data_IF_106750610550
#
_entry.id   IF_106750610550
#
_cell.length_a   1.000
_cell.length_b   1.000
_cell.length_c   1.000
_cell.angle_alpha   90.00
_cell.angle_beta   90.00
_cell.angle_gamma   90.00
#
_symmetry.space_group_name_H-M   'P 1'
#
loop_
_entity.id
_entity.type
_entity.pdbx_description
1 polymer ?
#
# COMPACT_ATOMS: atom_id res chain seq x y z
N UNK A 1 23.15 30.06 0.59
CA UNK A 1 23.37 29.47 -0.47
C UNK A 1 24.68 28.03 -0.56
N UNK A 2 23.75 27.27 -0.16
CA UNK A 2 25.02 25.74 -0.50
C UNK A 2 24.30 25.31 -1.65
N UNK A 3 25.76 24.92 -2.45
CA UNK A 3 25.54 24.23 -3.78
C UNK A 3 25.29 22.75 -3.95
N UNK A 4 23.54 22.70 -4.79
CA UNK A 4 23.72 21.11 -5.65
C UNK A 4 24.66 20.62 -5.62
N UNK A 5 25.28 19.66 -5.75
CA UNK A 5 25.95 18.29 -6.46
C UNK A 5 25.27 17.20 -6.52
N UNK A 6 24.21 17.30 -8.05
CA UNK A 6 23.87 16.14 -8.56
C UNK A 6 24.71 14.90 -9.09
N UNK A 7 24.82 13.44 -8.53
CA UNK A 7 25.76 12.30 -9.15
C UNK A 7 24.69 11.91 -9.70
N UNK A 8 24.52 12.26 -10.47
CA UNK A 8 23.91 10.96 -11.94
C UNK A 8 24.68 9.86 -12.24
N UNK A 9 24.02 8.65 -12.04
CA UNK A 9 25.08 7.55 -12.48
C UNK A 9 23.57 6.92 -13.43
N UNK A 10 23.67 6.95 -14.53
CA UNK A 10 22.81 5.97 -15.54
C UNK A 10 23.19 4.44 -15.53
N UNK A 11 22.90 4.06 -14.93
CA UNK A 11 22.78 2.41 -15.35
C UNK A 11 21.65 1.52 -16.59
N UNK A 12 21.72 2.27 -17.67
CA UNK A 12 21.22 1.15 -18.40
C UNK A 12 21.05 -0.67 -18.47
N UNK A 13 20.55 -1.45 -18.51
CA UNK A 13 20.58 -3.04 -18.15
C UNK A 13 19.25 -3.15 -19.09
N UNK A 14 19.43 -2.89 -20.34
CA UNK A 14 18.28 -3.70 -21.26
C UNK A 14 18.79 -5.41 -21.35
N UNK A 15 18.10 -5.97 -20.65
CA UNK A 15 17.80 -7.66 -20.12
C UNK A 15 16.63 -7.71 -21.06
N UNK A 16 16.66 -8.06 -22.45
CA UNK A 16 15.70 -8.97 -23.81
C UNK A 16 15.83 -9.99 -23.14
N UNK A 17 14.49 -10.53 -22.32
CA UNK A 17 13.70 -11.93 -21.82
C UNK A 17 12.07 -11.79 -22.08
N UNK A 18 12.16 -12.58 -23.73
CA UNK A 18 11.46 -13.04 -24.40
C UNK A 18 10.89 -14.86 -23.82
N UNK A 19 9.68 -14.42 -22.59
CA UNK A 19 9.24 -15.21 -22.52
C UNK A 19 7.91 -15.64 -23.59
N UNK A 20 7.69 -16.31 -23.88
CA UNK A 20 6.24 -16.35 -24.86
C UNK A 20 5.50 -17.90 -23.98
N UNK A 21 4.83 -18.07 -23.73
CA UNK A 21 3.77 -19.31 -23.84
C UNK A 21 3.18 -19.34 -22.63
N UNK A 22 1.95 -19.48 -22.72
CA UNK A 22 0.85 -20.15 -23.30
C UNK A 22 -0.70 -19.77 -22.90
N UNK A 23 -1.20 -19.04 -23.28
CA UNK A 23 -2.73 -19.09 -23.80
C UNK A 23 -3.45 -20.95 -23.05
N UNK A 24 -4.34 -20.84 -22.35
CA UNK A 24 -4.59 -22.18 -21.58
C UNK A 24 -6.02 -21.84 -21.02
N UNK A 25 -6.96 -21.67 -22.31
CA UNK A 25 -8.22 -22.06 -21.72
C UNK A 25 -8.52 -22.93 -21.32
N UNK A 26 -8.55 -23.78 -20.58
CA UNK A 26 -9.65 -25.12 -19.84
C UNK A 26 -10.84 -24.20 -19.10
N UNK A 27 -11.54 -24.20 -20.28
CA UNK A 27 -13.04 -24.41 -20.33
C UNK A 27 -13.43 -25.75 -19.37
N UNK A 28 -13.06 -26.79 -18.49
CA UNK A 28 -14.06 -27.64 -17.72
C UNK A 28 -15.07 -27.75 -17.02
N UNK A 29 -16.12 -27.34 -16.88
CA UNK A 29 -17.06 -28.02 -16.23
C UNK A 29 -16.90 -29.76 -16.43
N UNK A 30 -17.55 -30.20 -15.42
CA UNK A 30 -18.33 -31.92 -15.46
C UNK A 30 -18.20 -32.99 -15.92
N UNK A 31 -18.07 -33.70 -14.67
CA UNK A 31 -18.83 -35.45 -15.07
C UNK A 31 -18.06 -36.10 -16.13
N UNK A 32 -17.58 -37.19 -16.18
CA UNK A 32 -17.99 -38.62 -15.92
C UNK A 32 -17.10 -39.36 -15.86
N UNK A 33 -16.92 -40.33 -14.38
CA UNK A 33 -15.92 -41.61 -14.25
C UNK A 33 -15.48 -42.53 -14.67
N UNK A 34 -13.77 -42.74 -14.60
CA UNK A 34 -13.15 -43.98 -14.88
C UNK A 34 -12.28 -43.97 -13.94
N UNK A 35 -12.66 -45.09 -13.22
CA UNK A 35 -11.73 -46.42 -12.42
C UNK A 35 -10.43 -46.37 -12.19
N UNK A 36 -9.49 -46.75 -11.42
CA UNK A 36 -8.56 -47.29 -10.96
C UNK A 36 -7.58 -46.16 -10.73
N UNK A 37 -6.37 -46.25 -9.78
CA UNK A 37 -5.95 -47.48 -8.81
C UNK A 37 -5.00 -47.09 -8.63
N UNK A 38 -4.54 -47.02 -6.79
CA UNK A 38 -2.96 -47.42 -6.43
C UNK A 38 -2.09 -46.13 -6.32
N UNK A 39 -1.46 -45.54 -5.58
CA UNK A 39 -0.62 -45.47 -4.57
C UNK A 39 -0.26 -45.10 -3.33
N UNK A 40 -0.16 -45.33 -2.28
CA UNK A 40 0.10 -44.29 -1.36
C UNK A 40 1.49 -44.88 -1.11
N UNK A 41 2.52 -44.07 -0.54
CA UNK A 41 3.16 -43.95 0.73
C UNK A 41 3.15 -42.98 1.95
N UNK A 42 2.77 -43.97 2.86
CA UNK A 42 2.98 -43.25 4.25
C UNK A 42 4.05 -42.92 4.62
N UNK A 43 4.65 -41.89 5.03
CA UNK A 43 5.78 -41.84 5.84
C UNK A 43 5.26 -40.23 6.62
N UNK A 44 5.42 -40.91 7.80
CA UNK A 44 5.18 -40.54 9.33
C UNK A 44 7.30 -40.31 9.60
N UNK A 45 6.72 -38.76 9.86
CA UNK A 45 8.45 -38.69 11.41
C UNK A 45 7.39 -37.57 11.87
N UNK A 46 7.22 -38.18 13.30
CA UNK A 46 7.39 -37.54 14.34
C UNK A 46 8.69 -36.98 15.14
N UNK A 47 8.75 -35.90 15.51
CA UNK A 47 10.26 -36.06 16.55
C UNK A 47 9.73 -34.48 17.31
N UNK A 48 9.81 -35.19 18.63
CA UNK A 48 10.08 -34.52 19.77
C UNK A 48 11.06 -33.37 20.36
N UNK A 49 10.73 -32.35 20.77
CA UNK A 49 11.51 -32.13 22.30
C UNK A 49 12.01 -30.80 22.52
N UNK A 50 11.33 -30.15 23.40
CA UNK A 50 12.97 -29.46 24.37
C UNK A 50 12.72 -27.77 24.22
N UNK A 51 12.40 -26.72 24.86
CA UNK A 51 12.71 -26.11 25.99
C UNK A 51 14.33 -25.31 25.63
N UNK A 52 14.31 -24.51 25.33
CA UNK A 52 15.51 -23.60 26.00
C UNK A 52 14.86 -22.18 26.60
N UNK A 53 14.84 -21.97 28.21
CA UNK A 53 14.69 -20.68 29.14
C UNK A 53 16.27 -20.21 28.71
N UNK A 54 15.63 -19.17 27.82
CA UNK A 54 17.30 -18.48 28.17
C UNK A 54 16.76 -16.94 28.88
N UNK A 55 16.86 -16.40 30.12
CA UNK A 55 17.03 -15.82 31.33
C UNK A 55 18.19 -14.57 30.31
N UNK A 56 17.61 -13.23 30.18
CA UNK A 56 18.55 -12.33 30.19
C UNK A 56 18.07 -11.04 30.62
N UNK A 57 18.46 -10.59 31.97
CA UNK A 57 18.44 -9.96 32.54
C UNK A 57 19.71 -8.62 32.19
N UNK A 58 19.29 -7.40 31.82
CA UNK A 58 20.02 -6.06 31.78
C UNK A 58 19.52 -5.16 31.06
N UNK A 59 18.55 -4.41 32.11
CA UNK A 59 19.60 -2.90 32.66
C UNK A 59 19.73 -1.85 31.82
N UNK A 60 19.00 -0.86 31.52
CA UNK A 60 19.49 0.25 31.38
C UNK A 60 18.05 1.43 31.64
N UNK A 61 18.05 1.40 33.25
CA UNK A 61 17.11 2.85 33.49
C UNK A 61 18.21 4.32 33.86
N UNK A 62 17.96 4.91 32.54
CA UNK A 62 18.26 5.98 32.11
C UNK A 62 16.67 7.25 32.12
N UNK A 63 16.78 8.32 32.66
CA UNK A 63 16.95 9.55 32.55
C UNK A 63 15.98 10.19 33.52
N UNK A 64 15.98 10.82 34.82
CA UNK A 64 16.16 11.89 35.03
C UNK A 64 14.73 12.95 34.94
N UNK A 65 14.20 12.79 36.48
CA UNK A 65 12.92 13.69 36.37
C UNK A 65 13.23 15.22 36.21
N UNK A 66 12.47 16.20 35.78
CA UNK A 66 11.98 17.48 36.45
C UNK A 66 13.09 18.49 37.28
N UNK A 67 13.22 19.66 36.42
CA UNK A 67 12.90 20.78 37.20
C UNK A 67 12.73 22.05 36.36
N UNK A 68 11.87 22.78 36.59
CA UNK A 68 12.10 24.50 35.96
C UNK A 68 10.91 25.24 34.99
N UNK A 69 10.01 25.51 35.78
CA UNK A 69 9.80 26.79 36.54
C UNK A 69 9.75 27.77 35.21
N UNK A 70 8.15 28.87 35.00
CA UNK A 70 8.28 29.91 35.33
C UNK A 70 8.29 30.44 33.92
N UNK A 71 6.47 30.89 33.23
CA UNK A 71 5.76 32.29 33.76
C UNK A 71 6.46 33.37 32.89
N UNK A 72 5.70 34.06 31.80
CA UNK A 72 6.30 35.44 30.83
C UNK A 72 4.97 35.23 30.05
N UNK A 73 4.17 36.40 30.40
CA UNK A 73 3.08 37.13 29.59
C UNK A 73 3.58 37.78 28.34
N UNK A 74 1.99 38.03 27.74
CA UNK A 74 2.08 39.43 27.27
C UNK A 74 2.74 39.67 25.66
N UNK A 75 1.96 39.96 24.36
CA UNK A 75 1.64 40.83 23.91
C UNK A 75 1.53 40.51 22.00
N UNK A 76 0.09 40.17 21.95
CA UNK A 76 -0.55 41.79 21.10
C UNK A 76 0.38 42.13 19.64
N UNK A 77 0.42 41.82 18.61
CA UNK A 77 0.72 42.71 17.17
C UNK A 77 -0.58 42.33 16.31
N UNK A 78 -1.64 42.73 15.81
CA UNK A 78 -2.13 42.88 14.27
C UNK A 78 -0.81 43.26 13.20
N UNK A 79 -0.92 42.19 12.39
CA UNK A 79 -0.71 42.47 11.18
C UNK A 79 -1.34 42.08 10.16
N UNK A 80 -1.96 42.98 9.24
CA UNK A 80 -3.21 42.73 8.20
C UNK A 80 -2.04 43.50 6.90
N UNK A 81 -1.67 42.93 5.85
CA UNK A 81 -0.74 43.07 4.77
C UNK A 81 -0.96 41.89 3.72
N UNK A 82 -1.92 43.02 2.76
CA UNK A 82 -2.21 42.40 1.64
C UNK A 82 -0.58 42.30 0.55
N UNK A 83 -1.08 41.47 -0.46
CA UNK A 83 -0.34 41.37 -1.72
C UNK A 83 -0.77 40.18 -2.46
N UNK A 84 -1.81 40.17 -3.44
CA UNK A 84 -1.92 40.69 -4.74
C UNK A 84 -0.47 40.67 -5.67
N UNK A 85 -0.48 38.86 -6.49
CA UNK A 85 0.31 38.14 -7.61
C UNK A 85 -0.15 37.23 -8.09
N UNK A 86 -1.14 38.23 -9.15
CA UNK A 86 -1.47 36.88 -10.28
C UNK A 86 -0.12 37.08 -11.00
N UNK A 87 0.10 36.00 -11.33
CA UNK A 87 1.12 35.29 -12.22
C UNK A 87 0.89 33.91 -12.91
N UNK A 88 0.22 34.32 -14.22
CA UNK A 88 -0.17 33.55 -15.43
C UNK A 88 1.18 33.07 -16.48
N UNK A 89 1.91 32.18 -15.87
CA UNK A 89 2.98 31.50 -16.57
C UNK A 89 2.18 30.38 -17.83
N UNK A 90 1.87 30.98 -19.03
CA UNK A 90 1.91 29.87 -19.57
C UNK A 90 2.79 29.49 -20.18
N UNK A 91 3.69 28.02 -19.63
CA UNK A 91 4.72 27.49 -20.62
C UNK A 91 4.09 26.38 -21.60
N UNK A 92 4.11 26.99 -23.09
CA UNK A 92 3.82 26.35 -24.26
C UNK A 92 4.96 25.44 -24.46
N UNK A 93 5.31 24.45 -24.06
CA UNK A 93 5.90 23.57 -24.93
C UNK A 93 5.12 22.40 -25.71
N UNK A 94 5.13 22.89 -27.13
CA UNK A 94 5.12 21.83 -28.39
C UNK A 94 6.28 21.10 -28.12
N UNK A 95 6.45 20.02 -28.10
CA UNK A 95 7.14 18.94 -29.13
C UNK A 95 7.85 17.87 -29.10
N UNK A 96 7.43 17.04 -30.06
CA UNK A 96 7.67 15.06 -30.51
C UNK A 96 7.37 14.12 -29.37
N UNK A 97 5.94 13.53 -29.89
CA UNK A 97 5.72 12.30 -30.19
C UNK A 97 6.57 11.23 -30.65
N UNK A 98 6.77 10.67 -29.67
CA UNK A 98 7.57 9.30 -29.40
C UNK A 98 6.59 8.34 -28.79
N UNK A 99 6.42 7.12 -29.79
CA UNK A 99 5.55 5.75 -29.36
C UNK A 99 5.19 5.58 -28.53
N UNK A 100 3.94 5.62 -27.46
CA UNK A 100 3.00 4.92 -27.27
C UNK A 100 3.77 3.81 -26.00
N UNK A 101 4.83 3.80 -24.98
CA UNK A 101 4.11 3.03 -24.44
C UNK A 101 3.17 3.73 -23.58
N UNK A 102 1.90 3.52 -22.77
CA UNK A 102 1.38 4.22 -21.62
C UNK A 102 1.93 4.44 -20.67
N UNK A 103 2.84 4.99 -20.69
CA UNK A 103 3.60 5.60 -19.56
C UNK A 103 2.53 6.61 -18.08
N UNK A 104 2.29 6.29 -17.23
CA UNK A 104 1.61 7.21 -16.32
C UNK A 104 2.47 8.39 -16.20
N UNK A 105 2.29 9.38 -15.65
CA UNK A 105 2.58 10.80 -15.63
C UNK A 105 3.17 10.00 -14.25
N UNK A 106 4.73 10.84 -13.59
CA UNK A 106 5.31 10.66 -12.87
C UNK A 106 4.40 10.94 -11.49
N UNK A 107 4.00 9.77 -10.41
CA UNK A 107 4.19 10.49 -9.17
C UNK A 107 4.68 11.30 -8.31
N UNK A 108 4.26 12.60 -7.73
CA UNK A 108 4.74 13.23 -6.80
C UNK A 108 4.78 12.61 -5.61
N UNK A 109 5.85 13.04 -4.90
CA UNK A 109 6.59 12.68 -3.64
C UNK A 109 4.87 12.98 -2.31
N UNK A 110 4.44 13.61 -2.50
CA UNK A 110 2.52 13.95 -2.25
C UNK A 110 1.85 13.32 -2.32
N UNK A 111 1.71 13.12 -3.37
CA UNK A 111 0.69 11.85 -3.99
C UNK A 111 1.47 10.22 -3.67
N UNK A 112 2.30 9.91 -3.54
CA UNK A 112 3.06 8.83 -3.15
C UNK A 112 2.49 8.55 -1.38
N UNK A 113 2.86 10.22 -0.44
CA UNK A 113 1.77 10.20 0.87
C UNK A 113 0.79 10.06 1.12
N UNK A 114 0.01 10.52 0.45
CA UNK A 114 -1.44 10.75 0.47
C UNK A 114 -2.08 9.29 0.06
N UNK A 115 -1.55 8.59 -1.03
CA UNK A 115 -2.02 7.17 -1.12
C UNK A 115 -1.79 6.18 0.04
N UNK A 116 -0.04 6.30 0.81
CA UNK A 116 -0.01 5.75 1.54
C UNK A 116 -0.77 5.69 3.18
N UNK A 117 -0.77 7.17 2.97
CA UNK A 117 -2.13 7.34 4.27
C UNK A 117 -3.83 7.07 4.11
N UNK A 118 -3.53 6.58 2.99
CA UNK A 118 -5.14 6.46 2.74
C UNK A 118 -4.93 4.33 2.46
N UNK A 119 -4.03 4.26 1.84
CA UNK A 119 -3.76 2.68 1.94
C UNK A 119 -3.62 2.37 3.90
N UNK A 120 -3.30 3.45 4.67
CA UNK A 120 -3.27 2.91 6.19
C UNK A 120 -5.16 2.83 6.74
N UNK A 121 -5.34 3.93 6.42
CA UNK A 121 -6.78 3.32 6.50
C UNK A 121 -7.30 1.97 6.31
N UNK A 122 -7.46 1.29 5.41
CA UNK A 122 -7.44 0.38 5.01
C UNK A 122 -7.38 -0.86 5.84
N UNK A 123 -6.10 -0.19 6.72
CA UNK A 123 -5.23 -1.30 7.77
C UNK A 123 -5.77 -1.22 8.90
N UNK A 124 -7.01 -0.09 9.07
CA UNK A 124 -7.15 0.55 10.13
C UNK A 124 -8.48 -0.24 10.11
N UNK A 125 -9.08 -0.53 9.34
CA UNK A 125 -10.33 -1.01 9.24
C UNK A 125 -10.14 -2.13 9.65
N UNK A 126 -9.09 -3.26 9.09
CA UNK A 126 -8.94 -4.23 9.08
C UNK A 126 -8.65 -4.74 10.73
N UNK A 127 -8.08 -3.39 11.39
CA UNK A 127 -6.72 -3.52 12.70
C UNK A 127 -7.95 -4.03 13.80
N UNK A 128 -9.30 -3.26 13.07
CA UNK A 128 -10.34 -2.65 14.02
C UNK A 128 -11.40 -3.30 14.34
N UNK A 129 -11.39 -4.57 12.91
CA UNK A 129 -12.29 -5.58 12.69
C UNK A 129 -13.76 -4.93 12.05
N UNK A 130 -13.73 -3.59 11.29
CA UNK A 130 -14.34 -3.16 10.27
C UNK A 130 -14.35 -3.05 8.93
N UNK A 131 -15.29 -3.60 8.54
CA UNK A 131 -15.00 -4.29 7.38
C UNK A 131 -15.99 -3.38 6.50
N UNK A 132 -16.07 -1.96 6.84
CA UNK A 132 -16.95 -1.21 6.58
C UNK A 132 -15.91 0.18 6.20
N UNK A 133 -15.20 0.30 7.21
CA UNK A 133 -13.83 1.15 6.69
C UNK A 133 -12.68 0.71 5.85
N UNK A 134 -12.58 -0.29 6.30
CA UNK A 134 -11.55 -1.26 5.10
C UNK A 134 -11.94 -0.86 3.69
N UNK A 135 -13.52 -1.53 3.32
CA UNK A 135 -13.96 -1.33 2.00
C UNK A 135 -14.31 0.02 1.42
N UNK A 136 -14.29 0.69 2.38
CA UNK A 136 -14.31 2.16 2.07
C UNK A 136 -13.75 3.27 0.74
N UNK A 137 -12.12 2.35 1.02
CA UNK A 137 -10.97 2.98 0.56
C UNK A 137 -10.52 1.92 -0.77
N UNK A 138 -11.52 1.04 -1.35
CA UNK A 138 -11.54 -0.06 -1.99
C UNK A 138 -12.24 0.47 -3.55
N UNK A 139 -11.89 0.09 -4.58
CA UNK A 139 -12.47 0.54 -6.21
C UNK A 139 -13.23 -0.88 -6.33
N UNK A 140 -14.24 -0.94 -6.63
CA UNK A 140 -15.13 -1.53 -7.56
C UNK A 140 -14.66 -1.86 -8.20
N UNK A 141 -14.06 -3.34 -9.00
CA UNK A 141 -13.56 -4.12 -9.70
C UNK A 141 -14.15 -3.72 -11.42
N UNK A 142 -15.28 -3.36 -11.55
CA UNK A 142 -16.59 -3.51 -12.64
C UNK A 142 -16.33 -2.33 -12.95
N UNK A 143 -16.56 -1.18 -12.06
CA UNK A 143 -17.26 0.03 -12.32
C UNK A 143 -15.55 1.16 -12.45
N UNK A 144 -14.49 0.88 -12.09
CA UNK A 144 -13.21 1.63 -11.21
C UNK A 144 -13.70 2.87 -10.58
N UNK A 145 -15.15 2.74 -9.88
CA UNK A 145 -15.14 4.04 -8.84
C UNK A 145 -15.35 3.08 -7.38
N UNK A 146 -15.28 3.80 -6.28
CA UNK A 146 -15.37 3.60 -4.83
C UNK A 146 -16.67 3.00 -4.84
N UNK A 147 -16.13 1.92 -4.32
CA UNK A 147 -16.98 0.36 -3.97
C UNK A 147 -18.21 1.56 -3.11
N UNK A 148 -19.28 1.01 -3.36
CA UNK A 148 -20.32 1.71 -2.91
C UNK A 148 -21.81 0.92 -3.31
N UNK A 149 -22.67 1.17 -2.49
CA UNK A 149 -24.36 -0.11 -2.36
C UNK A 149 -23.49 -1.52 -2.53
N UNK A 150 -24.28 -2.52 -3.20
CA UNK A 150 -23.90 -3.76 -3.58
C UNK A 150 -22.37 -4.12 -3.67
N UNK A 151 -21.41 -3.10 -4.44
CA UNK A 151 -20.42 -3.49 -4.44
C UNK A 151 -19.21 -3.27 -3.34
N UNK A 152 -19.22 -2.67 -2.59
CA UNK A 152 -19.13 -2.21 -1.12
C UNK A 152 -19.74 -3.68 -0.05
N UNK A 153 -21.41 -4.06 -0.41
CA UNK A 153 -21.37 -5.20 0.25
C UNK A 153 -20.38 -6.29 -0.07
N UNK A 154 -20.05 -6.69 -1.50
CA UNK A 154 -19.11 -7.38 -1.43
C UNK A 154 -18.29 -8.07 -1.27
N UNK A 155 -17.42 -6.32 -1.12
CA UNK A 155 -16.16 -6.65 0.16
C UNK A 155 -16.28 -7.02 0.85
N UNK A 156 -17.45 -6.11 1.67
CA UNK A 156 -17.38 -6.53 3.19
C UNK A 156 -17.66 -8.02 3.27
N UNK A 157 -18.73 -9.00 2.57
CA UNK A 157 -18.77 -10.23 2.52
C UNK A 157 -17.83 -10.57 2.50
N UNK A 158 -16.69 -10.38 1.58
CA UNK A 158 -15.45 -11.03 1.76
C UNK A 158 -14.43 -11.17 3.07
N UNK A 159 -14.16 -9.91 3.71
CA UNK A 159 -14.14 -9.96 4.83
C UNK A 159 -14.41 -11.23 6.04
N UNK A 160 -15.85 -11.56 5.80
CA UNK A 160 -15.83 -12.63 7.11
C UNK A 160 -15.59 -13.97 7.05
N UNK A 161 -14.80 -14.26 5.74
CA UNK A 161 -13.67 -15.42 5.77
C UNK A 161 -12.32 -15.05 6.45
N UNK A 162 -12.15 -13.84 6.40
CA UNK A 162 -10.47 -13.54 7.45
C UNK A 162 -10.59 -13.12 8.41
N UNK A 163 -12.08 -12.87 9.05
CA UNK A 163 -12.38 -11.97 10.72
C UNK A 163 -11.75 -12.87 11.14
N UNK A 164 -11.41 -14.40 11.27
CA UNK A 164 -11.39 -15.34 12.51
C UNK A 164 -9.66 -15.48 12.55
N UNK A 165 -8.79 -15.36 11.54
CA UNK A 165 -7.57 -15.03 11.26
C UNK A 165 -6.38 -13.90 11.74
N UNK A 166 -7.65 -12.71 12.03
CA UNK A 166 -6.45 -11.23 11.86
C UNK A 166 -5.99 -11.57 14.09
N UNK A 167 -5.36 -11.71 14.50
CA UNK A 167 -4.61 -11.74 15.43
C UNK A 167 -4.51 -10.07 16.01
N UNK A 168 -5.34 -9.51 17.00
CA UNK A 168 -5.39 -8.41 17.53
C UNK A 168 -4.34 -7.64 17.83
N UNK A 169 -3.67 -8.71 18.23
CA UNK A 169 -1.91 -7.84 19.35
C UNK A 169 -1.21 -7.30 17.91
N UNK A 170 -1.12 -8.52 16.72
CA UNK A 170 -0.40 -7.98 15.37
C UNK A 170 -1.42 -6.64 14.96
N UNK A 171 -2.90 -6.23 14.85
CA UNK A 171 -3.15 -5.11 14.57
C UNK A 171 -2.82 -4.34 15.36
N UNK A 172 -2.63 -4.22 16.53
CA UNK A 172 -2.14 -2.99 17.37
C UNK A 172 -0.41 -2.89 16.66
N UNK A 173 0.10 -3.62 16.55
CA UNK A 173 1.60 -2.93 15.60
C UNK A 173 1.85 -2.52 13.88
N UNK A 174 0.65 -2.68 13.54
CA UNK A 174 0.50 -2.02 12.23
C UNK A 174 0.59 -0.43 12.70
N UNK A 175 1.71 0.20 12.32
CA UNK A 175 2.09 1.31 12.44
C UNK A 175 1.79 2.27 10.51
N UNK A 176 1.51 3.56 10.72
CA UNK A 176 1.59 4.05 9.83
C UNK A 176 3.50 4.20 8.70
N UNK A 177 4.47 4.15 9.81
CA UNK A 177 5.47 4.14 9.16
C UNK A 177 5.96 2.83 8.72
N UNK A 178 5.47 1.87 9.17
CA UNK A 178 5.85 0.59 7.91
C UNK A 178 5.20 0.58 6.88
N UNK A 179 4.67 1.52 6.59
CA UNK A 179 4.02 1.22 4.69
C UNK A 179 5.07 2.64 4.17
N UNK A 180 5.23 2.11 2.82
CA UNK A 180 5.63 2.79 2.08
C UNK A 180 5.00 2.79 0.57
N UNK A 181 5.15 3.81 -0.35
CA UNK A 181 4.17 3.83 -1.53
C UNK A 181 5.56 4.49 -2.07
N UNK A 182 5.30 3.57 -3.64
CA UNK A 182 6.57 4.02 -4.72
C UNK A 182 5.83 3.86 -6.10
N UNK A 183 6.19 4.96 -6.92
CA UNK A 183 5.68 4.91 -8.05
C UNK A 183 6.10 3.90 -9.05
N UNK A 184 4.86 3.52 -9.69
CA UNK A 184 5.43 2.26 -10.65
C UNK A 184 5.41 2.37 -11.63
N UNK A 185 5.20 3.53 -12.24
CA UNK A 185 5.46 4.45 -13.58
C UNK A 185 4.34 4.08 -14.74
N UNK A 186 3.16 3.54 -14.20
CA UNK A 186 2.16 3.65 -15.11
C UNK A 186 0.99 4.81 -14.09
N UNK A 187 1.23 5.27 -13.31
CA UNK A 187 0.44 6.47 -12.72
C UNK A 187 -0.72 5.49 -11.49
N UNK A 188 -0.34 4.25 -10.94
CA UNK A 188 -0.73 4.08 -9.37
C UNK A 188 0.43 4.03 -8.67
N UNK A 189 0.41 3.86 -7.57
CA UNK A 189 1.38 3.66 -6.73
C UNK A 189 0.97 2.41 -5.82
N UNK A 190 2.31 1.61 -6.11
CA UNK A 190 2.66 0.33 -5.17
C UNK A 190 2.93 0.81 -4.13
N UNK A 191 2.12 -0.13 -3.06
CA UNK A 191 1.98 0.03 -1.73
C UNK A 191 3.20 -1.57 -1.56
N UNK A 192 4.20 -0.95 -0.14
CA UNK A 192 5.29 -1.27 0.54
C UNK A 192 5.28 -1.62 1.91
N UNK A 193 5.51 -3.15 2.22
CA UNK A 193 5.69 -2.71 4.00
C UNK A 193 6.97 -3.05 4.14
N UNK A 194 7.50 -2.63 5.20
CA UNK A 194 9.02 -2.51 5.40
C UNK A 194 9.70 -2.89 4.20
N UNK A 195 9.35 -2.33 2.94
CA UNK A 195 9.88 -2.15 1.99
C UNK A 195 10.06 -3.13 1.01
N UNK A 196 9.22 -5.06 1.55
CA UNK A 196 8.94 -5.57 0.71
C UNK A 196 7.36 -5.39 0.02
N UNK A 197 7.17 -5.02 -1.50
CA UNK A 197 6.46 -5.19 -2.26
C UNK A 197 5.21 -6.27 -1.58
N UNK A 198 3.86 -5.39 -1.26
CA UNK A 198 2.80 -6.12 -0.99
C UNK A 198 1.86 -6.35 -2.07
N UNK A 199 1.85 -6.13 -3.57
CA UNK A 199 0.93 -7.01 -4.65
C UNK A 199 -0.29 -5.61 -4.66
N UNK A 200 0.20 -4.23 -3.90
CA UNK A 200 -1.75 -3.51 -4.15
C UNK A 200 -0.83 -2.73 -4.66
N UNK A 201 -1.96 -2.17 -5.19
CA UNK A 201 -1.79 -1.20 -6.00
C UNK A 201 -3.11 0.50 -5.92
N UNK A 202 -2.35 1.21 -5.69
CA UNK A 202 -3.53 2.23 -4.87
C UNK A 202 -3.51 3.29 -6.27
N UNK A 203 -4.63 3.84 -6.64
CA UNK A 203 -5.22 4.72 -8.21
C UNK A 203 -5.53 5.96 -7.75
N UNK A 204 -5.42 6.89 -7.77
CA UNK A 204 -6.29 8.11 -7.94
C UNK A 204 -7.59 8.27 -8.76
N UNK A 205 -8.55 8.53 -8.02
CA UNK A 205 -10.01 8.29 -9.03
C UNK A 205 -10.84 9.78 -8.97
N UNK A 206 -11.26 9.99 -9.94
CA UNK A 206 -11.73 10.98 -10.94
C UNK A 206 -12.51 12.32 -9.21
N UNK A 207 -12.57 11.67 -8.31
CA UNK A 207 -12.92 12.69 -6.72
C UNK A 207 -11.62 12.95 -6.28
N UNK A 208 -10.49 12.50 -6.89
CA UNK A 208 -8.94 13.20 -6.34
C UNK A 208 -8.16 12.38 -5.36
N UNK A 209 -8.94 11.70 -4.99
CA UNK A 209 -9.05 10.69 -3.95
C UNK A 209 -8.00 9.34 -4.00
N UNK A 210 -7.53 8.68 -3.50
CA UNK A 210 -6.53 7.21 -3.55
C UNK A 210 -7.33 6.36 -3.15
N UNK A 211 -7.40 5.06 -4.03
CA UNK A 211 -8.33 3.80 -3.79
C UNK A 211 -7.36 2.68 -3.99
N UNK A 212 -7.55 1.51 -3.20
CA UNK A 212 -6.65 0.21 -3.77
C UNK A 212 -7.50 -0.13 -4.79
N UNK A 213 -7.07 -0.46 -5.59
CA UNK A 213 -7.25 -1.24 -7.23
C UNK A 213 -7.10 -2.91 -6.86
N UNK A 214 -8.98 -3.41 -6.53
CA UNK A 214 -8.61 -4.70 -6.28
C UNK A 214 -8.04 -5.55 -7.92
N UNK A 215 -7.29 -6.47 -7.78
CA UNK A 215 -7.08 -7.79 -8.76
C UNK A 215 -7.63 -8.07 -9.39
N UNK A 216 -8.56 -8.77 -8.71
CA UNK A 216 -10.00 -9.56 -9.13
C UNK A 216 -10.99 -9.18 -8.29
N UNK A 217 -12.45 -9.32 -8.47
CA UNK A 217 -13.80 -9.12 -8.54
C UNK A 217 -13.81 -9.81 -6.96
N UNK A 218 -14.36 -9.13 -5.61
CA UNK A 218 -15.17 -9.73 -4.82
C UNK A 218 -15.88 -10.99 -5.75
#
# INVERSE_FOLDING_TARGET
MNAFTRRTARGLATGLGALALVAGASACGGLDGLTGGGDEPTAVEESADATDESTAESTDDAGTEDAGTEDGATDDATDEATDDATDEATDDATDEATDDTAAGEPLSEEDLTLAGDRFYVFLEGIAQVDPEKACSVVLDYETGEPATGDGLQACIDSFGEVEDEIDPETAALLDRSMIDTVDNGDGRAEVTFMGESGDMYMVKASDGQWYIQADSSF
#
